data_IF_939403403384
#
_entry.id   IF_939403403384
#
_cell.length_a   1.000
_cell.length_b   1.000
_cell.length_c   1.000
_cell.angle_alpha   90.00
_cell.angle_beta   90.00
_cell.angle_gamma   90.00
#
_symmetry.space_group_name_H-M   'P 1'
#
loop_
_entity.id
_entity.type
_entity.pdbx_description
1 polymer ?
#
# COMPACT_ATOMS: atom_id res chain seq x y z
N UNK A 1 3.99 9.40 -9.71
CA UNK A 1 2.74 9.31 -8.05
C UNK A 1 4.47 8.94 -7.13
N UNK A 2 4.39 9.18 -6.08
CA UNK A 2 5.64 9.76 -4.97
C UNK A 2 5.95 11.09 -5.57
N UNK A 3 6.22 11.79 -3.95
CA UNK A 3 7.13 13.21 -4.08
C UNK A 3 8.31 13.38 -5.03
N UNK A 4 8.03 13.93 -6.19
CA UNK A 4 9.63 14.57 -6.76
C UNK A 4 10.31 13.77 -6.88
N UNK A 5 9.88 11.90 -6.77
CA UNK A 5 11.33 10.87 -7.28
C UNK A 5 10.27 10.18 -8.36
N UNK A 6 10.43 9.81 -9.47
CA UNK A 6 9.77 8.94 -10.40
C UNK A 6 9.73 7.50 -9.80
N UNK A 7 8.79 7.12 -8.97
CA UNK A 7 8.09 5.93 -9.27
C UNK A 7 7.08 5.06 -9.32
N UNK A 8 6.77 3.95 -9.87
CA UNK A 8 5.43 3.32 -10.09
C UNK A 8 5.10 2.81 -8.95
N UNK A 9 3.30 2.63 -8.83
CA UNK A 9 2.91 2.28 -8.08
C UNK A 9 3.09 0.70 -7.81
N UNK A 10 3.71 -0.27 -8.27
CA UNK A 10 4.56 -1.57 -8.17
C UNK A 10 5.80 -1.27 -6.99
N UNK A 11 6.27 -0.39 -7.38
CA UNK A 11 7.22 -0.02 -6.27
C UNK A 11 7.40 0.51 -4.81
N UNK A 12 5.96 1.08 -5.60
CA UNK A 12 5.61 2.17 -4.24
C UNK A 12 5.03 0.70 -3.04
N UNK A 13 4.02 -0.39 -3.32
CA UNK A 13 3.34 -1.27 -2.90
C UNK A 13 4.64 -2.10 -2.71
N UNK A 14 5.57 -2.36 -3.47
CA UNK A 14 6.79 -3.68 -2.41
C UNK A 14 7.48 -2.74 -1.48
N UNK A 15 8.10 -1.09 -1.16
CA UNK A 15 8.51 -0.76 -0.47
C UNK A 15 7.61 -0.84 1.08
N UNK A 16 6.68 -0.71 0.36
CA UNK A 16 5.59 -0.40 1.77
C UNK A 16 5.37 -2.36 2.08
N UNK A 17 5.21 -3.08 1.97
CA UNK A 17 4.89 -4.43 1.91
C UNK A 17 6.11 -5.07 2.38
N UNK A 18 7.26 -4.94 2.04
CA UNK A 18 8.23 -5.02 2.55
C UNK A 18 8.62 -4.79 3.79
N UNK A 19 8.18 -3.10 4.05
CA UNK A 19 8.18 -2.70 5.43
C UNK A 19 7.28 -3.70 6.46
N UNK A 20 5.97 -3.36 6.32
CA UNK A 20 5.16 -4.05 7.29
C UNK A 20 5.77 -5.41 7.45
N UNK A 21 6.40 -6.50 6.20
CA UNK A 21 6.75 -7.75 6.58
C UNK A 21 7.85 -7.53 7.68
N UNK A 22 9.09 -6.49 7.71
CA UNK A 22 9.63 -6.28 9.04
C UNK A 22 8.87 -6.24 10.49
N UNK A 23 7.45 -5.12 10.14
CA UNK A 23 7.09 -5.18 11.73
C UNK A 23 6.53 -6.62 11.75
N UNK A 24 5.97 -7.54 11.01
CA UNK A 24 4.93 -8.68 11.16
C UNK A 24 5.33 -9.39 12.92
N UNK A 25 6.59 -8.82 13.08
CA UNK A 25 7.43 -9.93 14.38
C UNK A 25 6.22 -9.46 15.47
N UNK A 26 5.84 -8.14 15.52
CA UNK A 26 5.19 -8.08 16.28
C UNK A 26 3.80 -8.14 16.80
N UNK A 27 3.42 -9.19 16.25
CA UNK A 27 2.22 -9.82 16.23
C UNK A 27 0.45 -9.11 16.02
N UNK A 28 0.83 -8.61 14.80
CA UNK A 28 -0.53 -7.79 14.04
C UNK A 28 -1.76 -8.68 13.56
N UNK A 29 -2.72 -8.67 13.80
CA UNK A 29 -3.92 -9.63 13.29
C UNK A 29 -4.36 -9.44 11.86
N UNK A 30 -4.21 -7.94 11.49
CA UNK A 30 -4.65 -7.08 9.87
C UNK A 30 -3.34 -6.11 9.76
N UNK A 31 -3.67 -6.03 8.70
CA UNK A 31 -2.59 -5.06 7.57
C UNK A 31 -3.36 -4.09 6.90
N UNK A 32 -3.06 -2.70 6.58
CA UNK A 32 -3.30 -1.72 5.70
C UNK A 32 -2.26 -1.04 5.01
N UNK A 33 -3.05 -0.48 3.53
CA UNK A 33 -1.95 0.85 3.15
C UNK A 33 -2.73 1.83 2.55
N UNK A 34 -2.05 2.97 2.79
CA UNK A 34 -3.16 4.05 2.27
C UNK A 34 -2.33 4.30 1.26
N UNK A 35 -2.38 5.00 -0.40
CA UNK A 35 -1.93 5.51 -1.31
C UNK A 35 -2.31 6.47 -2.20
N UNK A 36 -2.14 6.78 -2.67
CA UNK A 36 -2.85 7.90 -4.07
C UNK A 36 -3.45 7.59 -5.10
N UNK A 37 -4.71 7.72 -5.08
CA UNK A 37 -5.49 7.20 -5.89
C UNK A 37 -5.05 7.73 -7.20
N UNK A 38 -5.99 7.05 -8.54
CA UNK A 38 -5.43 7.66 -9.80
C UNK A 38 -5.63 9.15 -10.12
N UNK A 39 -6.55 9.84 -9.53
CA UNK A 39 -6.53 11.25 -10.02
C UNK A 39 -5.39 11.98 -10.20
N UNK A 40 -5.43 12.40 -11.30
CA UNK A 40 -4.16 13.25 -11.74
C UNK A 40 -4.65 14.82 -11.33
N UNK A 41 -6.19 15.29 -10.74
CA UNK A 41 -6.71 15.95 -10.84
C UNK A 41 -5.99 16.49 -9.07
N UNK A 42 -5.19 18.05 -9.12
CA UNK A 42 -4.61 18.03 -7.91
C UNK A 42 -5.61 18.76 -7.06
N UNK A 43 -6.75 19.23 -7.79
CA UNK A 43 -8.10 19.72 -6.59
C UNK A 43 -8.95 18.94 -5.70
N UNK A 44 -8.75 17.09 -6.17
CA UNK A 44 -8.96 16.51 -5.15
C UNK A 44 -8.33 15.13 -5.15
N UNK A 45 -7.48 15.30 -4.13
CA UNK A 45 -6.80 14.19 -3.68
C UNK A 45 -7.20 13.07 -2.78
N UNK A 46 -7.49 12.03 -4.10
CA UNK A 46 -8.10 10.65 -3.99
C UNK A 46 -7.10 10.07 -3.11
N UNK A 47 -7.93 9.34 -1.69
CA UNK A 47 -6.93 8.47 -1.01
C UNK A 47 -7.28 6.96 -1.19
N UNK A 48 -6.62 6.31 -1.64
CA UNK A 48 -7.25 4.87 -2.03
C UNK A 48 -6.17 3.85 -0.63
N UNK A 49 -7.23 3.53 0.04
CA UNK A 49 -7.09 2.71 1.27
C UNK A 49 -7.10 1.43 0.84
N UNK A 50 -6.64 0.23 1.28
CA UNK A 50 -6.73 -1.11 1.14
C UNK A 50 -6.26 -1.54 2.37
N UNK A 51 -7.50 -2.25 2.63
CA UNK A 51 -6.69 -3.24 3.95
C UNK A 51 -7.56 -4.31 4.06
N UNK A 52 -6.47 -5.38 5.03
CA UNK A 52 -7.16 -6.99 4.77
C UNK A 52 -6.75 -7.80 6.49
N UNK A 53 -7.49 -8.59 7.08
CA UNK A 53 -7.43 -9.43 8.20
C UNK A 53 -6.55 -10.42 7.68
N UNK A 54 -5.64 -10.93 8.41
CA UNK A 54 -4.32 -11.87 8.43
C UNK A 54 -3.15 -11.00 8.38
N UNK A 55 -2.36 -12.10 7.86
CA UNK A 55 -0.68 -11.56 7.79
C UNK A 55 -0.48 -10.46 6.50
N UNK A 56 0.44 -10.17 6.69
CA UNK A 56 0.98 -9.27 5.31
C UNK A 56 0.94 -9.66 3.97
N UNK A 57 0.80 -11.04 3.80
CA UNK A 57 0.64 -11.72 2.75
C UNK A 57 -0.83 -11.36 2.22
N UNK A 58 -1.77 -11.78 3.00
CA UNK A 58 -2.89 -11.32 2.92
C UNK A 58 -3.23 -10.03 1.85
N UNK A 59 -2.46 -8.98 2.71
CA UNK A 59 -2.17 -7.52 2.37
C UNK A 59 -1.94 -7.58 0.74
N UNK A 60 -0.54 -8.20 0.87
CA UNK A 60 0.07 -8.17 -0.43
C UNK A 60 -0.95 -8.70 -1.97
N UNK A 61 -1.28 -10.29 -1.86
CA UNK A 61 -2.34 -10.57 -2.24
C UNK A 61 -3.38 -9.89 -2.62
N UNK A 62 -4.01 -8.80 -1.86
CA UNK A 62 -5.47 -7.74 -1.98
C UNK A 62 -4.55 -7.10 -3.21
N UNK A 63 -3.43 -6.35 -3.19
CA UNK A 63 -3.22 -5.47 -3.56
C UNK A 63 -2.89 -5.52 -5.08
N UNK A 64 -2.93 -6.97 -6.25
CA UNK A 64 -2.63 -7.07 -7.00
C UNK A 64 -4.46 -7.71 -7.36
N UNK A 65 -4.84 -8.39 -6.74
CA UNK A 65 -6.47 -8.69 -7.28
C UNK A 65 -7.41 -7.77 -7.86
N UNK A 66 -7.01 -6.74 -7.27
CA UNK A 66 -7.77 -5.03 -8.34
C UNK A 66 -6.61 -4.47 -9.62
#
# INVERSE_FOLDING_TARGET
MNYRVPKTRKEIFETLIRGLQRLEYRGYDSAGVAIDGNNHEVKERHIHLVKKKGKVKALDEELYSK
#
